data_IF_083251445579
#
_entry.id   IF_083251445579
#
_cell.length_a   1.000
_cell.length_b   1.000
_cell.length_c   1.000
_cell.angle_alpha   90.00
_cell.angle_beta   90.00
_cell.angle_gamma   90.00
#
_symmetry.space_group_name_H-M   'P 1'
#
loop_
_entity.id
_entity.type
_entity.pdbx_description
1 polymer ?
#
# COMPACT_ATOMS: atom_id res chain seq x y z
N UNK A 1 7.72 7.51 -8.05
CA UNK A 1 7.42 5.57 -7.47
C UNK A 1 7.92 4.97 -8.91
N UNK A 2 9.47 5.17 -8.99
CA UNK A 2 9.97 4.82 -10.69
C UNK A 2 9.64 3.44 -11.09
N UNK A 3 8.92 2.42 -11.93
CA UNK A 3 9.06 0.84 -12.34
C UNK A 3 10.51 0.50 -11.86
N UNK A 4 10.03 -1.03 -11.51
CA UNK A 4 10.81 -2.38 -11.75
C UNK A 4 12.03 -1.90 -12.90
N UNK A 5 13.05 -1.49 -12.97
CA UNK A 5 13.99 -1.68 -14.25
C UNK A 5 13.88 -2.95 -15.10
N UNK A 6 13.47 -3.93 -14.18
CA UNK A 6 13.66 -5.47 -14.94
C UNK A 6 12.36 -5.66 -15.06
N UNK A 7 10.92 -5.53 -14.75
CA UNK A 7 9.93 -5.53 -14.85
C UNK A 7 9.09 -4.83 -16.63
N UNK A 8 9.24 -6.04 -17.59
CA UNK A 8 8.80 -5.76 -19.22
C UNK A 8 6.86 -4.70 -19.09
N UNK A 9 6.16 -4.81 -17.97
CA UNK A 9 5.24 -4.49 -17.91
C UNK A 9 5.48 -2.91 -17.61
N UNK A 10 6.28 -2.67 -16.84
CA UNK A 10 6.07 -1.50 -15.63
C UNK A 10 5.42 -1.22 -14.50
N UNK A 11 6.18 -2.82 -13.72
CA UNK A 11 5.21 -3.28 -12.68
C UNK A 11 6.51 -2.10 -11.48
N UNK A 12 6.26 -2.11 -10.20
CA UNK A 12 7.02 -1.84 -9.04
C UNK A 12 7.67 -2.80 -8.69
N UNK A 13 9.06 -2.67 -7.69
CA UNK A 13 9.80 -3.58 -7.47
C UNK A 13 8.97 -3.83 -6.08
N UNK A 14 9.56 -5.37 -5.39
CA UNK A 14 9.14 -5.99 -4.50
C UNK A 14 8.99 -5.06 -3.25
N UNK A 15 9.99 -4.85 -2.50
CA UNK A 15 10.63 -3.59 -1.94
C UNK A 15 9.31 -2.69 -1.63
N UNK A 16 9.04 -2.17 -2.68
CA UNK A 16 7.94 -0.66 -2.83
C UNK A 16 6.56 -1.13 -2.34
N UNK A 17 6.16 -2.56 -3.06
CA UNK A 17 5.16 -3.43 -3.20
C UNK A 17 5.17 -3.56 -1.42
N UNK A 18 6.06 -4.12 -0.72
CA UNK A 18 5.95 -3.96 0.99
C UNK A 18 5.64 -2.98 1.62
N UNK A 19 6.09 -1.69 0.84
CA UNK A 19 6.21 -0.60 1.76
C UNK A 19 4.96 0.09 1.47
N UNK A 20 4.31 -0.26 0.60
CA UNK A 20 2.64 0.10 0.09
C UNK A 20 1.70 -0.86 0.55
N UNK A 21 1.90 -2.31 0.89
CA UNK A 21 1.28 -2.93 1.90
C UNK A 21 1.36 -2.33 2.82
N UNK A 22 2.70 -2.43 3.69
CA UNK A 22 2.75 -1.78 5.50
C UNK A 22 1.82 -0.69 5.42
N UNK A 23 1.20 0.49 4.51
CA UNK A 23 1.03 1.77 4.74
C UNK A 23 -0.47 1.21 4.18
N UNK A 24 -1.14 1.00 4.15
CA UNK A 24 -2.26 0.06 3.97
C UNK A 24 -2.59 -0.89 5.00
N UNK A 25 -1.61 -1.60 5.73
CA UNK A 25 -2.12 -2.20 6.90
C UNK A 25 -2.18 -1.04 8.14
N UNK A 26 -1.39 0.08 8.25
CA UNK A 26 -1.16 0.77 9.34
C UNK A 26 -2.66 1.91 8.88
N UNK A 27 -2.67 2.72 7.86
CA UNK A 27 -4.00 3.11 7.71
C UNK A 27 -5.26 2.66 7.62
N UNK A 28 -5.67 1.65 6.92
CA UNK A 28 -6.73 1.01 6.68
C UNK A 28 -6.54 -0.48 7.67
N UNK A 29 -5.97 -1.16 7.95
CA UNK A 29 -6.64 -2.28 9.09
C UNK A 29 -6.31 -1.98 10.52
N UNK A 30 -5.19 -1.40 10.86
CA UNK A 30 -5.03 -0.98 11.95
C UNK A 30 -5.64 0.68 12.24
N UNK A 31 -5.75 1.64 11.46
CA UNK A 31 -5.95 3.15 11.85
C UNK A 31 -7.34 3.25 11.90
N UNK A 32 -8.42 2.16 10.68
CA UNK A 32 -10.00 1.97 10.88
C UNK A 32 -10.25 0.96 11.39
N UNK A 33 -9.59 -0.22 11.71
CA UNK A 33 -10.36 -1.52 11.92
C UNK A 33 -11.13 -2.30 10.93
N UNK A 34 -10.59 -1.98 9.94
CA UNK A 34 -11.41 -2.79 8.76
C UNK A 34 -10.41 -4.21 8.07
N UNK A 35 -11.40 -5.08 8.26
CA UNK A 35 -10.82 -6.36 8.07
C UNK A 35 -9.73 -6.37 6.36
N UNK A 36 -8.63 -7.56 6.13
CA UNK A 36 -7.32 -6.81 5.48
C UNK A 36 -8.02 -7.66 4.26
N UNK A 37 -9.11 -8.45 4.58
CA UNK A 37 -9.45 -9.50 3.54
C UNK A 37 -10.41 -8.96 2.80
N UNK A 38 -10.73 -7.74 3.27
CA UNK A 38 -12.29 -6.33 2.53
C UNK A 38 -11.67 -5.37 1.83
N UNK A 39 -9.94 -5.50 1.29
CA UNK A 39 -9.09 -4.43 1.05
C UNK A 39 -8.53 -5.32 0.01
N UNK A 40 -8.36 -4.86 -1.25
CA UNK A 40 -7.83 -5.18 -2.06
C UNK A 40 -6.75 -3.73 -2.74
N UNK A 41 -5.72 -3.64 -3.25
CA UNK A 41 -5.07 -2.75 -3.73
C UNK A 41 -4.01 -2.50 -4.56
N UNK A 42 -4.06 -1.64 -5.32
CA UNK A 42 -3.21 -1.93 -6.88
C UNK A 42 -2.30 -0.66 -7.24
N UNK A 43 -1.35 -0.44 -8.36
CA UNK A 43 -0.84 0.43 -9.13
C UNK A 43 -1.05 -0.04 -10.10
N UNK A 44 -1.57 1.05 -11.47
CA UNK A 44 -1.31 0.73 -12.82
C UNK A 44 -0.21 0.86 -13.20
N UNK A 45 0.15 -0.53 -13.95
CA UNK A 45 1.29 -0.50 -14.79
C UNK A 45 1.82 0.96 -15.74
N UNK A 46 2.90 1.02 -15.42
CA UNK A 46 2.93 2.83 -16.32
C UNK A 46 3.05 2.42 -18.09
N UNK A 47 2.40 1.23 -18.73
CA UNK A 47 2.01 1.03 -19.77
C UNK A 47 0.62 1.66 -20.42
N UNK A 48 -0.26 1.56 -18.91
CA UNK A 48 -1.75 1.62 -18.81
C UNK A 48 -2.23 3.42 -17.74
N UNK A 49 -1.33 3.50 -17.46
CA UNK A 49 -1.17 5.01 -16.27
C UNK A 49 -0.99 6.36 -16.99
N UNK A 50 -2.25 6.96 -16.79
CA UNK A 50 -2.80 8.16 -17.27
C UNK A 50 -1.84 9.17 -17.48
N UNK A 51 -1.78 9.52 -15.73
CA UNK A 51 -0.73 10.67 -15.17
C UNK A 51 0.10 9.88 -14.20
N UNK A 52 1.47 9.75 -14.92
CA UNK A 52 3.16 9.74 -14.90
C UNK A 52 3.61 10.42 -13.65
N UNK A 53 3.35 11.71 -13.73
CA UNK A 53 3.68 12.84 -12.99
C UNK A 53 3.13 12.77 -11.40
N UNK A 54 2.78 12.29 -11.18
CA UNK A 54 1.85 11.88 -9.99
C UNK A 54 2.13 10.22 -9.24
N UNK A 55 3.02 10.06 -7.90
CA UNK A 55 2.96 8.83 -8.06
C UNK A 55 1.57 8.34 -7.16
N UNK A 56 0.19 6.97 -7.38
CA UNK A 56 -0.47 7.27 -6.96
C UNK A 56 -0.96 5.35 -6.73
N UNK A 57 -1.96 5.18 -6.04
CA UNK A 57 -2.29 3.50 -5.60
C UNK A 57 -3.71 4.02 -5.51
N UNK A 58 -4.23 2.64 -5.87
CA UNK A 58 -5.70 2.61 -5.46
C UNK A 58 -5.78 0.92 -4.94
N UNK A 59 -6.65 1.82 -3.77
CA UNK A 59 -7.48 1.20 -2.88
C UNK A 59 -9.02 0.63 -2.92
N UNK A 60 -9.14 -0.22 -2.54
CA UNK A 60 -11.07 -1.18 -3.07
C UNK A 60 -10.66 -1.41 -1.95
N UNK A 61 -12.24 -0.99 -1.10
CA UNK A 61 -12.52 -1.43 0.43
C UNK A 61 -13.93 -2.17 -0.10
N UNK A 62 -14.28 -3.83 0.16
CA UNK A 62 -15.67 -3.82 0.75
C UNK A 62 -16.55 -3.51 1.62
N UNK A 63 -18.07 -3.30 0.97
CA UNK A 63 -18.25 -2.01 2.29
C UNK A 63 -20.04 -2.56 1.90
N UNK A 64 -19.53 -4.11 2.16
CA UNK A 64 -21.42 -4.64 2.78
C UNK A 64 -22.11 -4.27 4.11
N UNK A 65 -21.28 -4.29 5.02
CA UNK A 65 -21.55 -3.56 6.01
C UNK A 65 -21.03 -2.40 6.29
N UNK A 66 -22.52 -1.21 6.58
CA UNK A 66 -22.52 0.20 6.48
C UNK A 66 -21.37 0.67 7.92
N UNK A 67 -21.13 -0.39 8.92
CA UNK A 67 -19.90 0.23 9.86
C UNK A 67 -18.25 0.40 9.12
N UNK A 68 -18.44 -0.40 7.92
CA UNK A 68 -17.12 -0.70 7.49
C UNK A 68 -16.90 0.59 6.84
N UNK A 69 -18.32 1.17 5.80
CA UNK A 69 -18.43 2.27 4.70
C UNK A 69 -17.81 3.31 5.81
N UNK A 70 -19.10 3.59 6.90
CA UNK A 70 -18.72 4.66 7.99
C UNK A 70 -17.02 4.99 7.89
N UNK A 71 -16.53 3.47 8.69
CA UNK A 71 -14.86 3.55 8.36
C UNK A 71 -13.98 3.86 7.44
N UNK A 72 -14.45 3.81 6.49
CA UNK A 72 -13.56 4.01 4.77
C UNK A 72 -14.06 5.34 4.88
N UNK A 73 -15.07 5.60 4.78
CA UNK A 73 -14.94 7.50 5.08
C UNK A 73 -15.00 8.50 5.66
N UNK A 74 -14.46 8.28 7.32
CA UNK A 74 -13.82 8.39 8.26
C UNK A 74 -12.22 9.16 7.59
N UNK A 75 -11.69 8.26 6.70
CA UNK A 75 -10.33 8.47 6.32
C UNK A 75 -10.39 8.96 4.91
N UNK A 76 -11.80 9.66 4.51
CA UNK A 76 -11.31 10.60 3.33
C UNK A 76 -10.49 12.09 3.47
N UNK A 77 -9.86 12.64 2.70
CA UNK A 77 -9.19 13.31 3.38
C UNK A 77 -8.10 13.45 4.19
N UNK A 78 -7.73 12.70 4.62
CA UNK A 78 -6.62 12.33 5.57
C UNK A 78 -5.60 11.83 4.76
N UNK A 79 -4.10 11.85 5.16
CA UNK A 79 -2.82 11.36 5.33
C UNK A 79 -2.57 9.79 5.32
N UNK A 80 -3.70 8.76 6.23
CA UNK A 80 -3.42 7.84 6.74
C UNK A 80 -2.39 8.06 7.71
N UNK A 81 -1.62 6.44 7.53
CA UNK A 81 -0.95 6.58 9.16
C UNK A 81 0.79 6.89 8.21
N UNK A 82 1.21 7.38 9.14
CA UNK A 82 2.67 7.81 9.21
C UNK A 82 3.69 6.34 9.07
N UNK A 83 4.26 6.15 8.28
CA UNK A 83 5.82 5.20 8.69
C UNK A 83 6.81 5.83 8.69
N UNK A 84 7.61 4.68 9.50
CA UNK A 84 8.85 5.41 10.18
C UNK A 84 9.67 4.48 8.87
N UNK A 85 10.45 5.38 8.66
CA UNK A 85 11.78 4.54 7.66
C UNK A 85 12.67 3.60 8.29
N UNK A 86 12.71 3.90 9.31
CA UNK A 86 13.63 2.59 10.26
C UNK A 86 13.13 1.27 10.67
N UNK A 87 11.47 1.26 10.73
CA UNK A 87 10.75 0.27 11.20
C UNK A 87 10.94 -0.60 10.17
N UNK A 88 11.06 -0.43 8.98
CA UNK A 88 10.73 -1.19 7.79
C UNK A 88 12.46 -1.93 7.66
N UNK A 89 13.50 -0.91 7.86
CA UNK A 89 14.85 -1.41 7.58
C UNK A 89 15.37 -2.76 8.78
N UNK A 90 14.98 -2.43 9.88
CA UNK A 90 15.40 -3.11 10.72
C UNK A 90 14.53 -4.89 10.98
N UNK A 91 13.64 -4.95 9.89
CA UNK A 91 12.97 -6.08 10.04
C UNK A 91 13.59 -7.43 8.68
N UNK A 92 14.46 -6.27 7.90
CA UNK A 92 15.89 -6.98 6.52
C UNK A 92 16.55 -7.36 7.45
N UNK A 93 17.64 -6.86 7.91
CA UNK A 93 18.98 -6.83 8.62
C UNK A 93 19.15 -8.80 9.68
N UNK A 94 18.21 -8.40 10.48
CA UNK A 94 17.97 -9.56 10.81
C UNK A 94 17.72 -10.75 10.12
N UNK A 95 16.90 -10.77 9.20
CA UNK A 95 16.57 -12.21 8.61
C UNK A 95 17.72 -12.84 7.33
N UNK A 96 18.04 -11.59 7.08
CA UNK A 96 19.54 -11.98 6.03
C UNK A 96 21.42 -11.86 6.68
N UNK A 97 21.39 -12.40 7.32
CA UNK A 97 22.40 -12.97 7.80
C UNK A 97 22.47 -14.38 8.18
N UNK A 98 22.10 -15.48 7.37
CA UNK A 98 22.45 -16.95 7.60
C UNK A 98 22.87 -16.74 6.17
N UNK A 99 24.43 -17.05 5.71
CA UNK A 99 24.75 -17.60 5.05
C UNK A 99 26.56 -18.04 5.81
#
# INVERSE_FOLDING_TARGET
MPPDPNSEIGDIDNQTKKLIEEYVQETFVKGSGIDRDDIIWWKNYTKIQSIKSIPHVHVLIKTEDKRVEEKARALVGTHGATLKYDDIGQNYTSNQVKL
#
